data_IF_156660815007
#
_entry.id   IF_156660815007
#
_cell.length_a   1.000
_cell.length_b   1.000
_cell.length_c   1.000
_cell.angle_alpha   90.00
_cell.angle_beta   90.00
_cell.angle_gamma   90.00
#
_symmetry.space_group_name_H-M   'P 1'
#
loop_
_entity.id
_entity.type
_entity.pdbx_description
1 polymer ?
#
# COMPACT_ATOMS: atom_id res chain seq x y z
N UNK A 1 -5.85 14.22 -7.21
CA UNK A 1 -5.42 13.20 -6.40
C UNK A 1 -5.67 12.15 -7.22
N UNK A 2 -4.79 11.23 -8.45
CA UNK A 2 -5.28 10.91 -8.97
C UNK A 2 -5.34 8.93 -9.16
N UNK A 3 -4.56 8.64 -7.63
CA UNK A 3 -4.81 7.34 -7.35
C UNK A 3 -3.16 6.56 -7.99
N UNK A 4 -2.54 7.32 -8.48
CA UNK A 4 -1.76 6.34 -9.55
C UNK A 4 -1.14 5.42 -9.06
N UNK A 5 -1.10 5.44 -7.62
CA UNK A 5 0.24 5.02 -6.50
C UNK A 5 -0.41 4.50 -5.57
N UNK A 6 0.10 2.35 -4.69
CA UNK A 6 -0.12 2.09 -4.05
C UNK A 6 0.63 1.24 -3.62
N UNK A 7 1.94 2.09 -3.24
CA UNK A 7 2.86 0.77 -2.44
C UNK A 7 2.62 -0.39 -1.71
N UNK A 8 2.82 -0.56 -1.82
CA UNK A 8 2.89 -1.87 -0.21
C UNK A 8 4.29 -2.02 0.63
N UNK A 9 4.03 -1.79 1.81
CA UNK A 9 5.28 -1.88 2.95
C UNK A 9 5.18 -3.20 3.46
N UNK A 10 6.21 -3.98 3.64
CA UNK A 10 6.40 -5.40 3.92
C UNK A 10 7.39 -4.97 4.96
N UNK A 11 7.08 -5.59 5.93
CA UNK A 11 8.01 -6.34 7.36
C UNK A 11 8.57 -7.44 7.15
N UNK A 12 10.47 -7.68 6.26
CA UNK A 12 11.32 -8.59 6.35
C UNK A 12 11.47 -8.86 7.50
N UNK A 13 11.71 -10.56 7.92
CA UNK A 13 13.03 -10.77 8.48
C UNK A 13 14.02 -11.72 8.20
N UNK A 14 15.52 -11.67 8.45
CA UNK A 14 15.98 -12.81 7.55
C UNK A 14 16.08 -14.30 8.29
N UNK A 15 15.72 -15.30 7.31
CA UNK A 15 15.58 -16.64 7.93
C UNK A 15 16.47 -17.42 8.63
N UNK A 16 18.17 -16.70 8.53
CA UNK A 16 19.12 -16.79 9.23
C UNK A 16 18.90 -16.61 10.87
N UNK A 17 18.17 -15.47 11.24
CA UNK A 17 17.88 -14.93 12.60
C UNK A 17 16.30 -15.32 13.10
N UNK A 18 15.54 -15.77 12.26
CA UNK A 18 14.45 -16.31 12.51
C UNK A 18 14.35 -17.89 13.05
N UNK A 19 15.55 -18.83 12.18
CA UNK A 19 15.29 -19.88 12.57
C UNK A 19 16.28 -20.11 13.76
N UNK A 20 16.98 -19.05 14.70
CA UNK A 20 17.89 -19.35 15.71
C UNK A 20 17.05 -18.92 16.75
N UNK A 21 15.28 -18.59 16.58
CA UNK A 21 14.46 -18.26 17.98
C UNK A 21 13.79 -20.05 17.75
N UNK A 22 13.49 -19.67 19.26
CA UNK A 22 12.33 -20.77 19.84
C UNK A 22 10.91 -20.38 19.00
N UNK A 23 10.41 -21.52 19.17
CA UNK A 23 8.94 -21.07 18.98
C UNK A 23 7.98 -20.27 19.62
N UNK A 24 7.92 -19.98 20.75
CA UNK A 24 7.57 -19.27 21.39
C UNK A 24 7.91 -17.38 21.24
N UNK A 25 9.71 -17.15 20.95
CA UNK A 25 9.96 -16.02 20.02
C UNK A 25 9.33 -16.36 18.79
N UNK A 26 9.11 -16.63 17.90
CA UNK A 26 8.50 -16.56 16.40
C UNK A 26 7.40 -16.31 16.55
N UNK A 27 6.20 -17.18 17.34
CA UNK A 27 4.86 -16.21 17.89
C UNK A 27 4.45 -14.97 18.20
N UNK A 28 5.65 -14.79 19.19
CA UNK A 28 5.28 -13.56 19.45
C UNK A 28 5.84 -12.39 18.66
N UNK A 29 6.85 -13.00 17.83
CA UNK A 29 7.00 -11.55 16.68
C UNK A 29 5.98 -11.48 15.79
N UNK A 30 5.48 -12.90 15.47
CA UNK A 30 4.34 -12.66 14.41
C UNK A 30 3.23 -11.69 14.70
N UNK A 31 2.80 -12.33 15.93
CA UNK A 31 1.82 -11.76 16.50
C UNK A 31 2.28 -10.05 16.81
N UNK A 32 3.05 -9.86 17.54
CA UNK A 32 3.84 -8.22 17.28
C UNK A 32 3.52 -7.43 15.57
N UNK A 33 3.69 -8.17 14.61
CA UNK A 33 4.17 -7.87 13.45
C UNK A 33 2.67 -8.11 12.45
N UNK A 34 1.48 -8.39 13.24
CA UNK A 34 0.00 -8.36 12.77
C UNK A 34 -0.26 -7.36 13.47
N UNK A 35 0.04 -7.01 14.75
CA UNK A 35 -0.84 -5.56 15.77
C UNK A 35 -0.21 -4.53 15.11
N UNK A 36 1.16 -4.38 15.11
CA UNK A 36 1.97 -3.25 14.17
C UNK A 36 1.36 -3.32 12.96
N UNK A 37 1.16 -4.05 11.81
CA UNK A 37 0.45 -3.69 10.84
C UNK A 37 -1.19 -3.23 10.84
N UNK A 38 -1.82 -3.32 11.26
CA UNK A 38 -3.16 -3.34 11.76
C UNK A 38 -3.18 -1.77 12.26
N UNK A 39 -2.54 -1.46 13.35
CA UNK A 39 -2.08 -0.53 13.65
C UNK A 39 -2.00 0.55 12.70
N UNK A 40 -0.82 0.12 12.20
CA UNK A 40 -0.01 0.91 11.06
C UNK A 40 -1.27 1.61 9.95
N UNK A 41 -2.20 0.79 9.65
CA UNK A 41 -3.46 1.14 8.42
C UNK A 41 -4.06 2.10 9.26
N UNK A 42 -4.43 2.12 10.06
CA UNK A 42 -5.60 3.19 10.69
C UNK A 42 -4.58 3.96 11.29
N UNK A 43 -3.27 4.24 11.56
CA UNK A 43 -2.22 5.68 11.81
C UNK A 43 -2.04 6.46 10.03
N UNK A 44 -1.98 4.97 9.49
CA UNK A 44 -1.48 6.32 7.68
C UNK A 44 -2.88 7.00 7.52
N UNK A 45 -4.16 6.58 7.67
CA UNK A 45 -5.20 7.29 7.52
C UNK A 45 -5.41 8.48 7.96
N UNK A 46 -5.15 8.18 9.36
CA UNK A 46 -5.42 9.37 10.37
C UNK A 46 -4.31 10.19 9.69
N UNK A 47 -3.26 9.84 9.33
CA UNK A 47 -1.85 10.99 8.53
C UNK A 47 -2.17 11.56 7.67
N UNK A 48 -3.34 10.76 6.61
CA UNK A 48 -3.24 11.45 5.13
C UNK A 48 -4.76 12.22 5.67
N UNK A 49 -5.25 12.04 6.74
CA UNK A 49 -6.67 13.19 6.90
C UNK A 49 -6.01 14.23 7.26
N UNK A 50 -4.98 14.75 8.28
CA UNK A 50 -3.98 15.14 9.34
C UNK A 50 -3.70 16.14 7.75
N UNK A 51 -2.66 15.53 7.09
CA UNK A 51 -1.88 15.67 6.04
C UNK A 51 -2.45 17.03 5.01
N UNK A 52 -3.65 16.05 5.06
CA UNK A 52 -4.60 17.01 3.52
C UNK A 52 -5.22 18.23 4.20
N UNK A 53 -5.36 18.28 5.41
CA UNK A 53 -5.74 19.50 6.38
C UNK A 53 -4.87 20.32 6.37
N UNK A 54 -3.63 19.84 6.52
CA UNK A 54 -2.20 21.28 6.49
C UNK A 54 -1.92 22.02 5.43
N UNK A 55 -1.81 21.20 4.38
CA UNK A 55 -2.17 21.59 3.03
C UNK A 55 -3.45 22.73 2.55
N UNK A 56 -4.37 21.93 2.71
CA UNK A 56 -5.59 23.11 2.40
C UNK A 56 -5.78 24.51 3.13
N UNK A 57 -4.82 24.19 4.91
CA UNK A 57 -4.89 24.98 5.59
C UNK A 57 -3.28 26.00 5.16
N UNK A 58 -2.50 25.22 4.37
CA UNK A 58 -1.41 26.06 3.86
C UNK A 58 -1.66 27.03 2.36
N UNK A 59 -2.69 27.12 1.88
CA UNK A 59 -3.57 26.92 0.49
C UNK A 59 -3.23 26.68 -0.84
N UNK A 60 -2.85 25.44 -0.47
CA UNK A 60 -2.86 23.94 -0.86
C UNK A 60 -4.54 24.26 -1.66
N UNK A 61 -4.09 23.72 -3.15
CA UNK A 61 -5.55 23.30 -3.90
C UNK A 61 -6.17 21.64 -3.78
N UNK A 62 -6.46 21.23 -3.81
CA UNK A 62 -6.78 20.29 -3.84
C UNK A 62 -7.43 19.46 -5.06
N UNK A 63 -6.83 18.98 -6.10
CA UNK A 63 -8.00 19.05 -7.21
C UNK A 63 -7.96 17.36 -7.57
N UNK A 64 -9.39 17.38 -7.10
CA UNK A 64 -10.27 15.63 -7.83
C UNK A 64 -9.90 15.88 -9.07
N UNK A 65 -9.57 14.37 -9.69
CA UNK A 65 -9.53 14.04 -10.58
C UNK A 65 -10.21 12.92 -11.29
N UNK A 66 -11.00 12.71 -12.44
CA UNK A 66 -11.58 11.92 -13.17
C UNK A 66 -10.85 10.81 -12.90
N UNK A 67 -10.40 9.74 -11.99
CA UNK A 67 -10.36 8.54 -11.65
C UNK A 67 -10.05 7.79 -13.32
N UNK A 68 -11.39 7.67 -13.81
CA UNK A 68 -11.19 6.12 -14.85
C UNK A 68 -10.87 6.96 -15.92
N UNK A 69 -11.02 8.45 -16.23
CA UNK A 69 -10.38 8.92 -17.45
C UNK A 69 -9.07 8.85 -17.80
N UNK A 70 -8.35 9.00 -15.95
CA UNK A 70 -6.59 8.81 -16.38
C UNK A 70 -6.51 7.27 -16.44
N UNK A 71 -7.13 6.28 -15.69
CA UNK A 71 -6.77 4.64 -16.03
C UNK A 71 -6.75 3.90 -17.57
N UNK A 72 -7.98 4.87 -18.24
CA UNK A 72 -8.05 4.51 -19.86
C UNK A 72 -6.89 5.15 -20.88
N UNK A 73 -6.50 6.16 -19.85
CA UNK A 73 -5.45 6.56 -21.25
C UNK A 73 -4.21 5.86 -20.77
N UNK A 74 -3.90 5.20 -19.80
CA UNK A 74 -2.69 4.29 -19.31
C UNK A 74 -2.88 2.76 -20.03
N UNK A 75 -3.96 2.37 -19.91
CA UNK A 75 -4.89 1.27 -20.57
C UNK A 75 -3.59 0.65 -21.44
N UNK A 76 -2.76 1.11 -22.72
CA UNK A 76 -2.11 0.35 -23.98
C UNK A 76 -0.50 -0.23 -23.28
N UNK A 77 -0.41 0.84 -21.69
CA UNK A 77 0.64 0.36 -20.51
C UNK A 77 0.94 -1.05 -20.80
N UNK A 78 -0.35 -1.91 -20.01
CA UNK A 78 -0.66 -2.93 -19.81
C UNK A 78 -0.10 -3.83 -21.29
N UNK A 79 -0.18 -3.64 -22.40
CA UNK A 79 -0.17 -4.36 -23.02
C UNK A 79 1.30 -4.25 -23.65
N UNK A 80 1.91 -3.64 -23.20
CA UNK A 80 3.50 -3.25 -23.45
C UNK A 80 4.02 -4.24 -22.87
N UNK A 81 3.62 -4.54 -21.46
CA UNK A 81 3.84 -5.22 -20.28
C UNK A 81 3.50 -6.65 -19.96
N UNK A 82 3.16 -7.32 -21.34
CA UNK A 82 2.15 -8.91 -21.06
C UNK A 82 2.70 -9.66 -19.77
N UNK A 83 3.76 -9.99 -19.42
CA UNK A 83 4.45 -10.68 -18.31
C UNK A 83 3.61 -10.25 -17.06
N UNK A 84 2.95 -8.94 -16.72
CA UNK A 84 2.32 -9.02 -15.67
C UNK A 84 1.03 -8.94 -15.45
N UNK A 85 0.71 -9.33 -16.82
CA UNK A 85 -0.73 -9.61 -16.81
C UNK A 85 -1.50 -10.66 -15.85
N UNK A 86 -1.12 -11.59 -15.59
CA UNK A 86 -1.51 -12.50 -14.41
C UNK A 86 -1.50 -11.57 -12.92
N UNK A 87 -1.02 -10.85 -12.41
CA UNK A 87 -0.76 -10.10 -11.06
C UNK A 87 -1.75 -9.02 -11.36
N UNK A 88 -1.71 -8.11 -13.08
CA UNK A 88 -3.05 -7.21 -13.06
C UNK A 88 -4.36 -8.00 -12.51
N UNK A 89 -4.49 -9.18 -13.22
CA UNK A 89 -5.62 -9.38 -13.46
C UNK A 89 -5.99 -9.75 -11.94
N UNK A 90 -5.47 -10.42 -11.19
CA UNK A 90 -5.70 -10.94 -9.74
C UNK A 90 -5.32 -9.49 -8.81
N UNK A 91 -5.46 -8.17 -9.07
CA UNK A 91 -5.45 -7.24 -8.14
C UNK A 91 -6.63 -6.81 -8.87
N UNK A 92 -7.18 -6.14 -10.26
CA UNK A 92 -8.13 -5.76 -10.20
C UNK A 92 -9.37 -6.87 -10.15
N UNK A 93 -9.38 -8.46 -9.17
CA UNK A 93 -10.08 -9.00 -8.80
C UNK A 93 -10.41 -8.85 -7.30
N UNK A 94 -9.34 -8.26 -6.67
CA UNK A 94 -9.18 -7.64 -5.26
C UNK A 94 -10.95 -6.55 -5.33
N UNK A 95 -11.77 -6.81 -4.23
CA UNK A 95 -12.80 -6.10 -4.24
C UNK A 95 -12.73 -5.08 -2.99
#
# INVERSE_FOLDING_TARGET
LDQHMAPPAVLLMSKASWDKMTEAQQEAVRKAAYEAAVWQRQAMQDYQLESRAACEAAGCEIIEVDVPSFQAAVASVYDEYPQYKTIVDMINAVE
#
